data_IF_889868366143
#
_entry.id   IF_889868366143
#
_cell.length_a   1.000
_cell.length_b   1.000
_cell.length_c   1.000
_cell.angle_alpha   90.00
_cell.angle_beta   90.00
_cell.angle_gamma   90.00
#
_symmetry.space_group_name_H-M   'P 1'
#
loop_
_entity.id
_entity.type
_entity.pdbx_description
1 polymer ?
#
# COMPACT_ATOMS: atom_id res chain seq x y z
N UNK A 1 -16.78 -5.12 -4.83
CA UNK A 1 -17.75 -6.59 -5.09
C UNK A 1 -16.81 -7.61 -6.27
N UNK A 2 -16.19 -6.96 -6.97
CA UNK A 2 -15.79 -7.86 -8.11
C UNK A 2 -14.45 -8.29 -7.44
N UNK A 3 -13.57 -8.22 -6.63
CA UNK A 3 -12.37 -8.47 -5.62
C UNK A 3 -13.35 -9.64 -5.27
N UNK A 4 -13.93 -9.60 -4.27
CA UNK A 4 -14.98 -10.56 -3.37
C UNK A 4 -15.14 -11.89 -4.54
N UNK A 5 -15.95 -11.52 -5.74
CA UNK A 5 -16.19 -12.44 -6.29
C UNK A 5 -14.45 -13.42 -6.47
N UNK A 6 -13.27 -12.44 -6.85
CA UNK A 6 -12.22 -13.70 -7.13
C UNK A 6 -12.17 -14.24 -6.29
N UNK A 7 -12.33 -13.63 -5.14
CA UNK A 7 -11.72 -14.01 -3.68
C UNK A 7 -12.76 -15.71 -3.62
N UNK A 8 -14.55 -15.24 -4.00
CA UNK A 8 -15.03 -16.48 -3.46
C UNK A 8 -14.56 -18.04 -4.18
N UNK A 9 -13.96 -17.20 -5.57
CA UNK A 9 -13.73 -18.27 -6.66
C UNK A 9 -12.26 -19.44 -6.28
N UNK A 10 -11.60 -18.31 -5.15
CA UNK A 10 -10.23 -19.00 -5.18
C UNK A 10 -10.44 -19.67 -3.43
N UNK A 11 -10.98 -18.79 -2.75
CA UNK A 11 -11.60 -19.37 -1.09
C UNK A 11 -12.29 -19.64 -0.81
N UNK A 12 -13.49 -19.54 -1.44
CA UNK A 12 -14.88 -19.70 -1.47
C UNK A 12 -15.80 -18.92 -0.75
N UNK A 13 -16.86 -19.11 -0.47
CA UNK A 13 -17.98 -18.29 0.34
C UNK A 13 -17.82 -17.39 1.28
N UNK A 14 -16.97 -18.42 2.62
CA UNK A 14 -17.25 -17.53 3.77
C UNK A 14 -15.88 -16.50 3.55
N UNK A 15 -15.05 -17.03 3.00
CA UNK A 15 -13.95 -15.82 2.78
C UNK A 15 -13.91 -14.81 2.23
N UNK A 16 -15.06 -14.62 0.88
CA UNK A 16 -15.79 -13.28 0.39
C UNK A 16 -16.76 -12.72 1.08
N UNK A 17 -17.33 -13.47 1.96
CA UNK A 17 -18.27 -12.70 3.03
C UNK A 17 -17.60 -11.93 4.15
N UNK A 18 -16.71 -12.40 4.42
CA UNK A 18 -15.53 -12.29 5.47
C UNK A 18 -15.34 -10.60 4.89
N UNK A 19 -14.45 -11.02 3.83
CA UNK A 19 -14.16 -9.79 3.06
C UNK A 19 -14.70 -8.36 2.87
N UNK A 20 -16.10 -8.87 2.34
CA UNK A 20 -17.25 -7.60 2.52
C UNK A 20 -17.65 -7.39 3.57
N UNK A 21 -18.09 -8.56 4.64
CA UNK A 21 -18.68 -7.97 5.62
C UNK A 21 -19.96 -8.30 5.49
N UNK A 22 -20.16 -8.82 4.36
CA UNK A 22 -21.84 -8.99 3.89
C UNK A 22 -22.14 -10.20 3.38
N UNK A 23 -23.15 -11.19 3.13
CA UNK A 23 -23.21 -12.16 2.52
C UNK A 23 -23.11 -11.75 0.84
N UNK A 24 -22.13 -12.63 0.30
CA UNK A 24 -22.08 -12.46 -1.42
C UNK A 24 -22.53 -12.83 -2.01
N UNK A 25 -23.97 -13.17 -2.84
CA UNK A 25 -24.29 -13.75 -3.86
C UNK A 25 -24.02 -13.37 -5.17
N UNK A 26 -23.15 -14.69 -5.88
CA UNK A 26 -22.72 -14.31 -7.12
C UNK A 26 -23.17 -14.09 -8.04
N UNK A 27 -24.95 -14.48 -7.92
CA UNK A 27 -25.31 -14.81 -8.86
C UNK A 27 -26.56 -13.32 -9.18
N UNK A 28 -26.60 -12.64 -7.97
CA UNK A 28 -27.06 -11.23 -7.66
C UNK A 28 -26.01 -10.25 -7.44
N UNK A 29 -24.79 -9.86 -7.85
CA UNK A 29 -24.16 -9.13 -7.31
C UNK A 29 -24.49 -7.66 -6.74
N UNK A 30 -25.95 -6.95 -8.00
CA UNK A 30 -26.15 -5.96 -7.49
C UNK A 30 -26.50 -5.97 -6.56
N UNK A 31 -26.92 -7.12 -5.45
CA UNK A 31 -27.64 -7.15 -4.08
C UNK A 31 -26.66 -6.77 -2.92
N UNK A 32 -25.52 -7.51 -2.94
CA UNK A 32 -24.73 -7.27 -2.11
C UNK A 32 -23.90 -5.34 -2.35
N UNK A 33 -24.23 -4.88 -3.53
CA UNK A 33 -23.42 -3.33 -4.03
C UNK A 33 -24.77 -3.02 -3.51
N UNK A 34 -25.76 -2.35 -3.14
CA UNK A 34 -26.86 -2.21 -2.07
C UNK A 34 -27.00 -2.31 -0.73
N UNK A 35 -26.13 -3.04 0.05
CA UNK A 35 -26.83 -3.36 1.08
C UNK A 35 -24.96 -3.12 2.06
N UNK A 36 -23.77 -3.04 1.07
CA UNK A 36 -22.68 -3.10 0.82
C UNK A 36 -22.34 -1.61 2.12
N UNK A 37 -21.67 -1.25 3.27
CA UNK A 37 -21.18 -0.20 3.43
C UNK A 37 -19.84 -0.45 3.56
N UNK A 38 -18.76 -0.11 2.67
CA UNK A 38 -17.31 0.19 2.85
C UNK A 38 -16.52 0.30 4.14
N UNK A 39 -17.55 1.12 4.89
CA UNK A 39 -16.79 1.77 6.04
C UNK A 39 -17.10 0.86 7.34
N UNK A 40 -17.95 -0.25 6.84
CA UNK A 40 -18.18 -1.15 7.50
C UNK A 40 -17.53 -2.42 7.62
N UNK A 41 -17.27 -2.49 6.30
CA UNK A 41 -16.68 -4.15 5.87
C UNK A 41 -14.99 -3.76 6.46
N UNK A 42 -14.20 -4.84 6.63
CA UNK A 42 -13.07 -5.55 6.97
C UNK A 42 -12.19 -4.66 5.65
N UNK A 43 -12.47 -4.97 4.35
CA UNK A 43 -11.93 -4.39 3.30
C UNK A 43 -11.81 -2.48 3.34
N UNK A 44 -12.84 -2.25 3.47
CA UNK A 44 -13.19 -0.79 3.67
C UNK A 44 -12.46 -0.12 4.67
N UNK A 45 -12.63 -0.58 5.66
CA UNK A 45 -11.80 -0.24 6.82
C UNK A 45 -10.33 -0.31 7.16
N UNK A 46 -9.83 -1.37 6.40
CA UNK A 46 -8.35 -1.00 5.81
C UNK A 46 -7.99 -0.47 4.75
N UNK A 47 -8.53 -0.35 3.91
CA UNK A 47 -8.25 0.97 2.84
C UNK A 47 -8.16 2.53 3.48
N UNK A 48 -9.45 2.66 4.49
CA UNK A 48 -9.49 3.88 5.34
C UNK A 48 -8.04 4.34 6.25
N UNK A 49 -7.88 2.65 7.00
CA UNK A 49 -6.43 2.81 7.69
C UNK A 49 -5.22 2.85 7.01
N UNK A 50 -5.41 2.32 5.92
CA UNK A 50 -4.09 2.73 4.77
C UNK A 50 -3.96 4.06 4.12
N UNK A 51 -5.39 4.82 3.90
CA UNK A 51 -5.41 6.37 3.50
C UNK A 51 -4.66 7.17 4.70
N UNK A 52 -5.59 6.73 6.01
CA UNK A 52 -4.83 7.65 7.26
C UNK A 52 -3.48 7.12 7.18
N UNK A 53 -2.77 6.02 7.06
CA UNK A 53 -1.34 5.55 7.39
C UNK A 53 -0.80 6.34 6.36
N UNK A 54 -1.48 6.44 5.18
CA UNK A 54 -0.62 7.21 3.80
C UNK A 54 -0.39 8.96 4.17
N UNK A 55 -0.99 9.27 4.25
CA UNK A 55 -1.45 10.97 4.11
C UNK A 55 -1.20 11.63 5.57
N UNK A 56 -1.72 11.36 6.57
CA UNK A 56 -1.91 12.25 8.04
C UNK A 56 -0.54 12.02 8.57
N UNK A 57 -0.48 13.62 8.76
CA UNK A 57 0.91 13.85 9.70
C UNK A 57 0.48 13.26 10.88
N UNK A 58 2.19 12.61 11.57
CA UNK A 58 1.55 12.35 13.24
C UNK A 58 1.68 10.86 12.99
N UNK A 59 1.10 9.93 12.71
CA UNK A 59 1.20 8.92 13.44
C UNK A 59 1.43 7.65 12.05
N UNK A 60 2.66 7.29 12.37
CA UNK A 60 3.13 5.88 11.52
C UNK A 60 2.42 4.94 12.52
N UNK A 61 2.72 4.99 13.88
CA UNK A 61 2.26 4.32 14.47
C UNK A 61 0.41 4.10 14.37
N UNK A 62 -0.43 4.72 13.57
CA UNK A 62 -1.82 4.54 13.25
C UNK A 62 -2.19 3.39 12.60
N UNK A 63 -1.09 2.35 11.57
CA UNK A 63 -1.09 1.34 11.20
C UNK A 63 -0.70 0.02 12.56
N UNK A 64 -1.04 -0.38 13.13
CA UNK A 64 -1.13 -1.89 14.29
C UNK A 64 -0.57 -2.91 13.39
N UNK A 65 0.55 -3.26 13.67
CA UNK A 65 1.21 -4.29 13.10
C UNK A 65 0.09 -5.89 12.25
N UNK A 66 -0.95 -5.73 13.30
CA UNK A 66 -1.76 -6.62 12.37
C UNK A 66 -2.75 -5.93 10.82
N UNK A 67 -2.83 -4.50 10.91
CA UNK A 67 -3.48 -4.21 9.73
C UNK A 67 -2.45 -3.79 8.67
N UNK A 68 -1.09 -3.53 8.99
CA UNK A 68 0.35 -3.63 8.08
C UNK A 68 0.02 -4.90 7.49
N UNK A 69 0.36 -6.10 8.17
CA UNK A 69 0.46 -7.72 7.74
C UNK A 69 -0.87 -7.76 7.03
N UNK A 70 -2.44 -7.69 7.23
CA UNK A 70 -3.45 -7.52 6.08
C UNK A 70 -3.01 -6.84 4.85
N UNK A 71 -2.82 -5.31 5.38
CA UNK A 71 -2.11 -4.03 3.68
C UNK A 71 -1.33 -5.53 3.12
N UNK A 72 -0.18 -6.38 4.08
CA UNK A 72 0.73 -6.29 2.75
C UNK A 72 0.02 -7.67 1.93
N UNK A 73 -1.05 -8.36 2.75
CA UNK A 73 -1.51 -9.77 1.92
C UNK A 73 -2.42 -9.12 0.84
N UNK A 74 -3.53 -7.83 1.64
CA UNK A 74 -4.04 -7.40 0.29
C UNK A 74 -3.00 -6.53 -1.13
N UNK A 75 -2.21 -5.93 -0.77
CA UNK A 75 -0.94 -5.62 -1.85
C UNK A 75 -0.64 -6.89 -2.82
N UNK A 76 -0.31 -8.04 -1.68
CA UNK A 76 0.54 -9.29 -2.24
C UNK A 76 -1.15 -10.05 -3.34
N UNK A 77 -1.97 -10.12 -3.02
CA UNK A 77 -3.01 -10.41 -3.70
C UNK A 77 -3.07 -9.56 -5.02
N UNK A 78 -3.68 -8.42 -4.94
CA UNK A 78 -3.19 -7.64 -5.82
C UNK A 78 -2.55 -7.42 -7.06
N UNK A 79 -1.30 -7.77 -6.64
CA UNK A 79 0.03 -7.84 -7.66
C UNK A 79 -0.23 -9.71 -8.48
N UNK A 80 -0.57 -10.36 -7.42
CA UNK A 80 0.10 -11.23 -7.69
C UNK A 80 -0.64 -12.24 -9.16
N UNK A 81 -1.40 -11.20 -9.55
CA UNK A 81 -1.85 -11.79 -11.14
C UNK A 81 -3.14 -12.85 -10.72
N UNK A 82 -3.78 -13.37 -9.85
CA UNK A 82 -4.63 -14.34 -9.25
C UNK A 82 -6.31 -12.75 -9.97
N UNK A 83 -6.16 -12.09 -10.25
CA UNK A 83 -7.33 -11.27 -10.44
C UNK A 83 -7.00 -10.56 -11.56
N UNK A 84 -5.98 -11.20 -13.21
CA UNK A 84 -6.09 -11.42 -14.39
C UNK A 84 -6.90 -11.81 -15.06
N UNK A 85 -8.38 -12.07 -14.48
CA UNK A 85 -9.21 -12.54 -15.23
C UNK A 85 -10.15 -11.07 -15.89
N UNK A 86 -10.15 -9.73 -14.87
CA UNK A 86 -10.52 -8.81 -15.33
C UNK A 86 -9.64 -7.12 -15.08
N UNK A 87 -9.72 -6.52 -15.89
CA UNK A 87 -8.70 -5.38 -15.60
C UNK A 87 -9.02 -4.89 -14.81
N UNK A 88 -8.32 -4.98 -13.59
CA UNK A 88 -8.67 -4.37 -11.92
C UNK A 88 -8.00 -3.44 -12.12
N UNK A 89 -8.99 -2.05 -11.96
CA UNK A 89 -8.36 -0.49 -11.90
C UNK A 89 -7.53 -0.27 -10.72
N UNK A 90 -6.90 -1.47 -9.27
CA UNK A 90 -6.01 -1.84 -8.75
C UNK A 90 -4.68 -2.19 -9.62
N UNK A 91 -4.72 -2.58 -10.37
CA UNK A 91 -3.85 -3.27 -11.34
C UNK A 91 -2.92 -2.01 -12.13
N UNK A 92 -3.21 -1.17 -12.28
CA UNK A 92 -2.97 0.00 -12.86
C UNK A 92 -1.97 0.79 -12.20
N UNK A 93 -0.34 0.84 -12.71
CA UNK A 93 0.11 1.72 -11.20
C UNK A 93 -0.04 2.77 -11.42
N UNK A 94 -1.02 3.68 -12.13
CA UNK A 94 -1.69 4.74 -11.44
C UNK A 94 -2.73 4.95 -10.53
N UNK A 95 -3.60 3.57 -10.00
CA UNK A 95 -4.24 3.66 -9.46
C UNK A 95 -4.33 4.39 -7.76
N UNK A 96 -5.10 4.86 -7.61
CA UNK A 96 -4.86 5.69 -6.51
C UNK A 96 -5.17 4.74 -5.41
N UNK A 97 -5.68 3.42 -5.46
CA UNK A 97 -5.83 2.77 -4.30
C UNK A 97 -4.58 2.15 -4.11
N UNK A 98 -3.53 1.47 -5.02
CA UNK A 98 -2.81 1.12 -4.60
C UNK A 98 -1.51 1.72 -4.57
N UNK A 99 -1.41 3.41 -5.19
CA UNK A 99 -0.57 4.08 -4.35
C UNK A 99 -0.77 4.04 -3.17
N UNK A 100 -1.89 4.58 -2.71
CA UNK A 100 -2.47 4.89 -1.17
C UNK A 100 -1.67 3.33 -0.39
N UNK A 101 -2.23 2.64 -0.25
CA UNK A 101 -2.10 0.88 0.30
C UNK A 101 -0.24 0.84 0.57
N UNK A 102 0.45 0.85 -0.66
CA UNK A 102 1.93 1.10 -1.10
C UNK A 102 2.37 2.52 -0.39
N UNK A 103 2.17 3.04 -0.55
CA UNK A 103 2.71 4.79 0.62
C UNK A 103 2.48 4.28 1.83
N UNK A 104 1.12 3.71 2.51
CA UNK A 104 0.91 3.38 3.87
C UNK A 104 1.66 2.09 4.66
N UNK A 105 1.79 1.34 3.79
CA UNK A 105 2.54 0.24 3.56
C UNK A 105 4.42 0.63 3.71
N UNK A 106 4.82 1.26 2.87
CA UNK A 106 6.38 1.56 2.65
C UNK A 106 6.04 2.40 4.11
N UNK A 107 5.48 3.81 4.58
CA UNK A 107 5.63 4.60 5.83
C UNK A 107 5.86 3.62 6.91
N UNK A 108 4.90 2.56 7.02
CA UNK A 108 4.69 1.56 8.00
C UNK A 108 6.35 0.99 7.79
N UNK A 109 6.84 0.35 7.60
CA UNK A 109 8.30 0.03 6.94
C UNK A 109 8.99 1.11 7.52
N UNK A 110 9.41 2.62 7.08
CA UNK A 110 10.15 3.63 7.65
C UNK A 110 10.00 3.54 9.43
N UNK A 111 9.47 2.81 9.89
CA UNK A 111 9.15 3.61 11.22
C UNK A 111 9.55 2.23 12.14
N UNK A 112 9.69 1.36 11.34
CA UNK A 112 10.21 0.20 11.57
C UNK A 112 11.96 -0.19 11.62
N UNK A 113 12.57 0.43 10.36
CA UNK A 113 14.10 0.92 10.13
C UNK A 113 13.54 -0.29 8.64
N UNK A 114 12.69 -0.62 8.43
CA UNK A 114 12.53 -1.78 7.40
C UNK A 114 12.16 -1.19 5.86
N UNK A 115 12.05 -0.04 5.50
CA UNK A 115 11.84 -0.13 4.05
C UNK A 115 13.06 -0.10 2.88
N UNK A 116 14.33 -0.60 2.89
CA UNK A 116 15.08 -1.13 2.11
C UNK A 116 15.16 -2.28 2.24
N UNK A 117 14.87 -3.66 3.06
CA UNK A 117 15.30 -4.84 3.90
C UNK A 117 13.99 -5.61 3.12
N UNK A 118 12.70 -4.73 2.77
CA UNK A 118 11.31 -5.60 2.74
C UNK A 118 11.72 -6.11 1.14
N UNK A 119 11.18 -7.63 0.66
CA UNK A 119 11.48 -8.36 -0.51
C UNK A 119 10.19 -8.76 -0.87
N UNK A 120 8.95 -8.30 -0.17
CA UNK A 120 7.77 -8.70 -0.23
C UNK A 120 7.21 -8.14 -1.57
N UNK A 121 7.46 -7.29 -2.20
CA UNK A 121 6.73 -6.30 -3.31
C UNK A 121 7.87 -6.91 -4.29
N UNK A 122 9.10 -7.01 -4.42
CA UNK A 122 10.38 -6.74 -5.14
C UNK A 122 10.55 -5.69 -5.59
N UNK A 123 10.00 -4.31 -5.31
CA UNK A 123 10.29 -2.71 -5.56
C UNK A 123 11.57 -2.70 -5.58
N UNK A 124 11.95 -1.87 -6.72
CA UNK A 124 13.51 -1.54 -5.96
C UNK A 124 13.12 -0.34 -4.77
N UNK A 125 14.13 0.00 -4.19
CA UNK A 125 14.33 1.03 -3.43
C UNK A 125 14.37 2.72 -3.70
N UNK A 126 14.78 2.14 -5.20
CA UNK A 126 14.32 3.69 -5.73
C UNK A 126 12.83 4.12 -6.02
N UNK A 127 11.93 2.93 -6.49
CA UNK A 127 10.41 2.96 -6.56
C UNK A 127 9.81 3.56 -5.69
N UNK A 128 10.49 2.92 -4.03
CA UNK A 128 9.63 2.86 -2.82
C UNK A 128 10.14 4.26 -2.65
N UNK A 129 11.26 5.15 -2.78
CA UNK A 129 11.53 6.41 -1.88
C UNK A 129 10.78 7.43 -3.22
N UNK A 130 10.58 6.79 -4.81
CA UNK A 130 10.16 8.12 -5.51
C UNK A 130 8.69 8.18 -5.06
N UNK A 131 8.10 6.86 -5.05
CA UNK A 131 6.61 7.15 -4.37
C UNK A 131 6.24 7.55 -3.34
N UNK A 132 6.78 7.79 -2.37
CA UNK A 132 7.13 8.29 -0.78
C UNK A 132 7.70 9.80 -1.12
N UNK A 133 8.35 9.93 -1.86
CA UNK A 133 8.51 11.80 -2.00
C UNK A 133 7.60 12.24 -3.62
N UNK A 134 6.53 11.50 -3.72
CA UNK A 134 5.94 11.89 -4.70
C UNK A 134 6.41 12.56 -6.25
N UNK A 135 7.82 12.09 -6.37
CA UNK A 135 8.82 12.47 -7.43
C UNK A 135 8.62 11.06 -8.34
N UNK A 136 9.88 11.36 -9.82
CA UNK A 136 9.84 10.30 -10.42
C UNK A 136 10.99 9.67 -10.12
N UNK A 137 11.66 8.40 -10.17
CA UNK A 137 13.04 7.45 -10.27
C UNK A 137 14.00 8.25 -10.60
N UNK A 138 13.94 9.25 -11.60
CA UNK A 138 15.55 10.04 -12.06
C UNK A 138 15.23 10.79 -11.25
N UNK A 139 14.19 11.55 -10.91
CA UNK A 139 14.04 12.94 -10.04
C UNK A 139 15.03 12.22 -8.55
N UNK A 140 14.52 11.25 -7.68
CA UNK A 140 15.36 10.60 -6.74
C UNK A 140 16.63 10.49 -7.00
N UNK A 141 17.33 9.87 -8.40
CA UNK A 141 18.69 9.36 -8.29
C UNK A 141 19.31 10.52 -8.95
N UNK A 142 18.66 11.85 -8.68
CA UNK A 142 19.43 13.18 -8.64
C UNK A 142 19.26 13.86 -7.49
N UNK A 143 18.45 13.46 -6.72
CA UNK A 143 18.27 14.02 -5.48
C UNK A 143 19.54 13.53 -4.85
N UNK A 144 19.53 11.97 -4.67
CA UNK A 144 20.27 11.08 -3.81
C UNK A 144 21.91 11.47 -4.33
N UNK A 145 21.93 11.98 -5.45
CA UNK A 145 23.32 11.89 -5.87
C UNK A 145 23.86 13.08 -5.49
N UNK A 146 22.97 14.14 -5.16
CA UNK A 146 23.75 15.83 -4.53
C UNK A 146 23.56 15.52 -2.96
N UNK A 147 23.15 14.17 -2.24
CA UNK A 147 23.65 14.09 -1.46
C UNK A 147 25.05 13.17 -1.20
N UNK A 148 25.97 12.87 -2.04
CA UNK A 148 26.44 11.81 -2.11
C UNK A 148 26.37 10.55 -2.33
N UNK A 149 25.30 9.89 -2.16
CA UNK A 149 24.05 8.91 -2.50
C UNK A 149 24.12 8.22 -3.85
N UNK A 150 24.51 6.91 -3.84
CA UNK A 150 24.59 5.89 -4.97
C UNK A 150 24.04 5.07 -4.96
N UNK A 151 22.48 4.44 -5.82
CA UNK A 151 21.84 3.78 -6.00
C UNK A 151 22.75 2.56 -6.91
N UNK A 152 22.96 1.18 -6.23
CA UNK A 152 21.84 0.68 -5.28
C UNK A 152 22.39 1.11 -3.55
N UNK A 153 21.73 1.64 -3.00
CA UNK A 153 22.01 2.02 -1.44
C UNK A 153 22.42 1.14 -0.54
N UNK A 154 23.89 1.32 0.33
CA UNK A 154 24.76 0.40 0.62
C UNK A 154 23.50 0.96 2.22
N UNK A 155 23.72 -0.13 3.56
CA UNK A 155 23.44 -0.62 4.60
C UNK A 155 23.14 1.07 5.13
N UNK A 156 24.79 1.10 5.13
CA UNK A 156 25.42 2.53 5.52
C UNK A 156 24.70 3.88 5.12
N UNK A 157 24.20 3.65 3.89
CA UNK A 157 23.37 4.90 3.28
C UNK A 157 21.70 4.89 3.68
N UNK A 158 21.51 3.65 3.91
CA UNK A 158 19.96 4.01 4.28
C UNK A 158 19.41 4.99 5.64
N UNK A 159 19.91 5.40 6.55
CA UNK A 159 19.36 6.55 7.13
C UNK A 159 19.80 7.98 6.49
N UNK A 160 20.78 8.19 5.87
CA UNK A 160 20.70 9.65 4.99
C UNK A 160 20.19 9.53 3.80
N UNK A 161 19.44 8.09 3.41
CA UNK A 161 18.19 8.17 2.07
C UNK A 161 17.00 8.69 3.09
N UNK A 162 16.62 8.24 4.20
CA UNK A 162 15.64 8.43 5.20
C UNK A 162 15.48 9.66 5.48
N UNK A 163 16.83 10.56 5.75
CA UNK A 163 16.66 11.94 6.45
C UNK A 163 16.52 12.74 5.14
N UNK A 164 17.09 12.18 4.22
CA UNK A 164 16.73 13.19 2.44
C UNK A 164 15.45 12.96 2.57
N UNK A 165 14.57 11.95 2.46
CA UNK A 165 13.52 11.55 2.48
C UNK A 165 12.12 12.54 2.77
N UNK A 166 12.55 12.45 4.45
CA UNK A 166 11.79 13.20 5.55
C UNK A 166 12.09 14.42 5.32
N UNK A 167 13.02 15.23 4.39
CA UNK A 167 12.46 16.56 3.68
C UNK A 167 12.19 17.19 2.50
N UNK A 168 11.74 16.14 2.12
CA UNK A 168 11.40 15.78 0.47
C UNK A 168 9.79 16.49 0.70
N UNK A 169 9.60 17.27 -0.67
CA UNK A 169 8.38 18.05 -0.31
C UNK A 169 7.36 17.42 -0.46
N UNK A 170 7.22 16.10 -1.57
CA UNK A 170 6.27 14.87 -1.40
C UNK A 170 5.87 13.94 0.07
N UNK A 171 6.74 14.28 0.75
CA UNK A 171 6.95 13.10 2.15
C UNK A 171 5.83 13.81 2.90
N UNK A 172 5.39 12.80 3.45
CA UNK A 172 4.23 13.25 4.13
C UNK A 172 4.67 13.05 5.87
N UNK A 173 5.09 13.50 6.72
CA UNK A 173 6.14 13.62 8.05
C UNK A 173 5.33 12.66 8.73
N UNK A 174 6.22 11.62 9.19
CA UNK A 174 5.81 10.10 10.35
C UNK A 174 5.60 11.20 11.53
N UNK A 175 6.01 12.48 11.54
CA UNK A 175 5.90 13.29 13.37
C UNK A 175 5.64 14.28 13.05
N UNK A 176 4.79 14.89 14.04
CA UNK A 176 4.43 16.82 13.74
C UNK A 176 6.21 17.21 13.95
N UNK A 177 6.62 18.08 13.83
CA UNK A 177 7.96 19.01 13.33
C UNK A 177 7.65 19.73 14.58
#
# INVERSE_FOLDING_TARGET
>A
VVMATDIYWIAGQEAADQFLGVPLDIHNIKTAEKILDLSKSPFGRTVIAAYEGAFRIGDSDALPQSDHDKLAIFIGALTSGATRRHPNPADDEKSALRRTMLTAYWRGLISRGQLFEDNLLNSPPVTRLAMLAAMTEQGVRNALAKQGLSLPLNQSDHVKAIRWLERARGFTPLREQ
#
